data_IF_921577725301
#
_entry.id   IF_921577725301
#
_cell.length_a   1.000
_cell.length_b   1.000
_cell.length_c   1.000
_cell.angle_alpha   90.00
_cell.angle_beta   90.00
_cell.angle_gamma   90.00
#
_symmetry.space_group_name_H-M   'P 1'
#
loop_
_entity.id
_entity.type
_entity.pdbx_description
1 polymer ?
#
# COMPACT_ATOMS: atom_id res chain seq x y z
N UNK A 1 -26.26 4.88 0.43
CA UNK A 1 -26.34 5.77 2.02
C UNK A 1 -24.89 5.89 2.29
N UNK A 2 -24.04 5.10 2.34
CA UNK A 2 -22.41 5.43 2.43
C UNK A 2 -21.80 6.73 1.38
N UNK A 3 -21.96 6.24 0.01
CA UNK A 3 -21.71 7.59 -0.35
C UNK A 3 -22.38 8.99 -0.74
N UNK A 4 -23.66 9.21 0.42
CA UNK A 4 -23.83 10.18 0.46
C UNK A 4 -23.76 10.82 2.01
N UNK A 5 -23.19 9.63 2.78
CA UNK A 5 -22.36 10.25 4.12
C UNK A 5 -21.17 10.77 3.69
N UNK A 6 -20.51 10.23 2.94
CA UNK A 6 -19.01 10.65 2.44
C UNK A 6 -19.41 11.65 1.58
N UNK A 7 -20.13 12.08 1.08
CA UNK A 7 -20.30 13.20 0.38
C UNK A 7 -20.77 14.05 1.32
N UNK A 8 -21.72 14.01 2.35
CA UNK A 8 -22.13 15.06 3.37
C UNK A 8 -20.57 15.25 4.52
N UNK A 9 -19.79 14.04 4.34
CA UNK A 9 -18.67 14.14 5.25
C UNK A 9 -17.58 14.64 4.64
N UNK A 10 -17.59 14.93 3.34
CA UNK A 10 -16.29 15.86 2.74
C UNK A 10 -17.12 16.92 2.16
N UNK A 11 -18.05 17.27 1.87
CA UNK A 11 -18.98 18.65 2.04
C UNK A 11 -18.76 19.23 3.65
N UNK A 12 -18.91 18.63 4.53
CA UNK A 12 -18.68 19.50 5.83
C UNK A 12 -17.30 19.21 6.00
N UNK A 13 -16.41 20.52 5.39
CA UNK A 13 -14.74 20.48 5.16
C UNK A 13 -13.72 19.32 5.56
N UNK A 14 -13.81 18.18 4.52
CA UNK A 14 -12.57 17.76 4.52
C UNK A 14 -12.16 18.74 3.46
N UNK A 15 -11.37 20.18 3.47
CA UNK A 15 -10.36 20.80 3.64
C UNK A 15 -9.36 20.02 4.81
N UNK A 16 -9.02 18.77 3.69
CA UNK A 16 -7.79 17.70 4.16
C UNK A 16 -6.87 18.87 4.32
N UNK A 17 -5.99 19.65 5.75
CA UNK A 17 -5.04 19.85 5.38
C UNK A 17 -3.82 19.02 4.81
N UNK A 18 -2.88 20.09 4.08
CA UNK A 18 -1.92 19.10 3.90
C UNK A 18 -0.75 18.79 4.99
N UNK A 19 -1.39 17.18 5.05
CA UNK A 19 -0.28 16.17 6.25
C UNK A 19 -0.29 16.66 7.26
N UNK A 20 -0.81 16.16 7.82
CA UNK A 20 -0.43 16.01 9.53
C UNK A 20 -1.72 16.33 10.05
N UNK A 21 -2.10 15.13 11.39
CA UNK A 21 -3.71 14.94 12.33
C UNK A 21 -2.77 15.91 13.66
N UNK A 22 -3.47 16.74 14.10
CA UNK A 22 -3.35 16.55 15.55
C UNK A 22 -4.45 17.38 16.56
N UNK A 23 -5.27 16.94 17.27
CA UNK A 23 -6.74 17.74 18.11
C UNK A 23 -6.46 17.08 19.37
N UNK A 24 -5.73 18.75 20.04
CA UNK A 24 -6.13 19.37 21.18
C UNK A 24 -6.59 20.28 21.59
N UNK A 25 -7.87 20.65 22.36
CA UNK A 25 -8.33 21.98 22.61
C UNK A 25 -7.26 23.06 23.22
N UNK A 26 -6.79 23.88 21.99
CA UNK A 26 -6.33 25.09 22.00
C UNK A 26 -5.54 25.69 20.58
N UNK A 27 -6.94 25.40 19.43
CA UNK A 27 -6.48 26.43 18.18
C UNK A 27 -5.38 26.48 17.37
N UNK A 28 -4.43 25.74 17.54
CA UNK A 28 -3.39 25.72 16.09
C UNK A 28 -2.91 24.65 15.60
N UNK A 29 -3.29 23.88 14.65
CA UNK A 29 -2.83 22.90 13.58
C UNK A 29 -1.69 23.53 13.07
N UNK A 30 -0.46 23.15 13.62
CA UNK A 30 0.63 23.33 12.28
C UNK A 30 0.57 21.74 11.46
N UNK A 31 -0.02 21.81 10.95
CA UNK A 31 -0.18 21.19 9.78
C UNK A 31 0.80 21.72 8.75
N UNK A 32 2.09 21.53 8.45
CA UNK A 32 3.30 22.14 7.40
C UNK A 32 2.80 21.88 6.22
N UNK A 33 2.05 22.74 5.71
CA UNK A 33 1.64 22.71 4.17
C UNK A 33 2.69 22.71 3.00
N UNK A 34 2.30 21.53 2.31
CA UNK A 34 3.83 21.27 1.64
C UNK A 34 3.86 22.28 1.13
N UNK A 35 5.86 22.41 1.10
CA UNK A 35 6.55 23.50 0.25
C UNK A 35 6.05 24.14 -0.83
N UNK A 36 5.73 23.09 -1.51
CA UNK A 36 5.04 23.39 -3.31
C UNK A 36 3.56 23.91 -3.11
N UNK A 37 2.99 24.21 -2.47
CA UNK A 37 1.71 24.43 -2.12
C UNK A 37 1.01 23.67 -3.24
N UNK A 38 1.44 23.09 -4.57
CA UNK A 38 1.06 22.65 -5.52
C UNK A 38 -0.49 21.11 -5.05
N UNK A 39 -1.12 21.09 -5.94
CA UNK A 39 -2.00 19.85 -6.13
C UNK A 39 -2.35 19.12 -6.95
N UNK A 40 -2.15 17.94 -6.94
CA UNK A 40 -2.75 17.54 -7.76
C UNK A 40 -4.34 16.66 -7.61
N UNK A 41 -5.18 16.06 -8.87
CA UNK A 41 -6.61 15.61 -8.75
C UNK A 41 -6.54 13.85 -8.53
N UNK A 42 -7.27 13.06 -7.75
CA UNK A 42 -7.43 12.08 -7.45
C UNK A 42 -8.71 12.07 -8.01
N UNK A 43 -9.36 10.86 -9.26
CA UNK A 43 -10.29 10.85 -10.00
C UNK A 43 -10.99 9.27 -9.77
N UNK A 44 -12.31 9.51 -9.76
CA UNK A 44 -13.13 8.12 -9.48
C UNK A 44 -12.91 6.99 -10.64
N UNK A 45 -12.20 6.38 -10.46
CA UNK A 45 -12.06 5.55 -11.96
C UNK A 45 -13.50 4.82 -12.54
N UNK A 46 -14.72 5.13 -12.04
CA UNK A 46 -15.91 5.32 -12.32
C UNK A 46 -16.42 5.62 -13.36
N UNK A 47 -16.01 7.35 -12.82
CA UNK A 47 -16.57 8.42 -13.73
C UNK A 47 -15.75 9.59 -14.52
N UNK A 48 -14.11 9.10 -13.78
CA UNK A 48 -13.20 10.10 -14.32
C UNK A 48 -13.62 11.62 -13.53
N UNK A 49 -14.19 11.65 -12.94
CA UNK A 49 -14.76 13.04 -12.04
C UNK A 49 -13.33 12.98 -10.96
N UNK A 50 -12.89 14.10 -10.62
CA UNK A 50 -12.36 14.63 -9.09
C UNK A 50 -13.17 14.10 -8.35
N UNK A 51 -12.59 13.32 -7.00
CA UNK A 51 -12.78 12.90 -5.89
C UNK A 51 -12.39 14.37 -5.00
N UNK A 52 -10.89 14.66 -5.10
CA UNK A 52 -10.34 15.51 -4.53
C UNK A 52 -9.09 16.10 -4.42
N UNK A 53 -8.78 17.47 -4.88
CA UNK A 53 -7.19 17.70 -4.83
C UNK A 53 -6.74 17.25 -3.66
N UNK A 54 -5.45 16.92 -4.36
CA UNK A 54 -4.43 16.61 -2.94
C UNK A 54 -3.08 17.07 -2.98
N UNK A 55 -2.31 17.43 -1.63
CA UNK A 55 -1.27 18.69 -2.28
C UNK A 55 0.02 17.53 -2.79
N UNK A 56 0.49 18.08 -3.70
CA UNK A 56 1.70 17.43 -4.56
C UNK A 56 2.81 17.98 -4.03
N UNK A 57 3.58 16.75 -3.48
CA UNK A 57 4.98 16.73 -2.91
C UNK A 57 6.24 16.56 -3.81
N UNK A 58 6.45 17.26 -3.43
CA UNK A 58 8.13 17.36 -4.52
C UNK A 58 9.47 17.37 -3.84
N UNK A 59 10.50 17.63 -3.64
CA UNK A 59 11.63 17.32 -3.86
C UNK A 59 11.83 17.92 -2.00
N UNK A 60 11.49 19.06 -1.99
CA UNK A 60 11.73 19.88 -0.84
C UNK A 60 10.38 19.18 0.69
N UNK A 61 9.45 19.16 0.28
CA UNK A 61 8.34 18.33 0.51
C UNK A 61 9.58 16.86 1.37
N UNK A 62 9.60 16.24 0.56
CA UNK A 62 10.44 14.95 0.88
C UNK A 62 11.40 15.21 1.93
N UNK A 63 12.91 16.50 1.62
CA UNK A 63 13.48 16.99 2.22
C UNK A 63 13.16 17.44 3.51
N UNK A 64 11.79 17.99 4.14
CA UNK A 64 11.23 18.09 5.43
C UNK A 64 10.73 17.12 5.89
N UNK A 65 10.27 16.04 5.30
CA UNK A 65 9.78 15.15 6.22
C UNK A 65 10.54 14.16 6.23
N UNK A 66 12.02 13.54 5.61
CA UNK A 66 12.93 12.83 5.96
C UNK A 66 13.84 13.75 7.25
N UNK A 67 13.84 14.99 7.22
CA UNK A 67 14.25 15.84 8.40
C UNK A 67 13.33 15.50 9.79
N UNK A 68 12.44 15.15 9.46
CA UNK A 68 11.02 15.09 10.48
C UNK A 68 11.48 13.46 11.22
N UNK A 69 11.51 12.73 9.89
CA UNK A 69 11.34 11.12 10.81
C UNK A 69 13.32 11.38 11.20
N UNK A 70 13.89 11.99 10.82
CA UNK A 70 15.46 11.78 11.34
C UNK A 70 15.50 12.12 12.62
N UNK A 71 15.18 13.39 12.94
CA UNK A 71 14.81 14.02 14.22
C UNK A 71 13.83 13.44 14.87
N UNK A 72 12.74 12.94 14.73
CA UNK A 72 12.02 11.68 15.55
C UNK A 72 12.88 10.12 15.67
N UNK A 73 13.83 10.13 15.19
CA UNK A 73 14.42 8.60 14.97
C UNK A 73 15.76 9.08 16.44
N UNK A 74 16.43 10.01 15.76
CA UNK A 74 17.51 10.52 16.64
C UNK A 74 17.40 11.17 18.28
N UNK A 75 16.74 12.13 18.01
CA UNK A 75 16.35 12.60 19.16
C UNK A 75 15.06 12.55 19.83
N UNK A 76 14.31 11.91 19.21
CA UNK A 76 12.64 11.73 19.45
C UNK A 76 12.34 10.86 20.60
N UNK A 77 11.08 10.64 21.27
CA UNK A 77 11.24 9.65 21.79
C UNK A 77 10.78 8.21 21.73
N UNK A 78 10.66 8.34 20.04
CA UNK A 78 10.41 6.67 19.86
C UNK A 78 11.29 5.71 19.51
N UNK A 79 12.85 6.18 19.34
CA UNK A 79 13.99 4.87 19.49
C UNK A 79 13.63 4.85 21.58
N UNK A 80 13.70 5.51 22.09
CA UNK A 80 13.37 5.58 23.33
C UNK A 80 12.50 4.69 24.12
N UNK A 81 11.44 4.77 23.38
CA UNK A 81 10.33 3.88 24.04
C UNK A 81 10.46 2.14 23.91
N UNK A 82 10.47 1.62 25.37
CA UNK A 82 10.06 0.24 25.26
C UNK A 82 9.70 -0.56 23.61
N UNK A 83 10.06 -1.50 23.83
CA UNK A 83 9.13 -2.22 22.34
C UNK A 83 7.75 -2.65 22.74
N UNK A 84 7.45 -2.72 24.39
CA UNK A 84 6.20 -3.05 24.64
C UNK A 84 5.57 -1.49 24.68
N UNK A 85 6.01 -0.73 24.57
CA UNK A 85 5.31 0.90 24.32
C UNK A 85 4.84 0.78 22.98
N UNK A 86 5.91 0.55 22.07
CA UNK A 86 5.30 0.31 20.69
C UNK A 86 4.71 -0.36 20.11
N UNK A 87 4.48 -1.24 20.51
CA UNK A 87 3.38 -2.66 20.60
C UNK A 87 1.98 -1.81 21.06
N UNK A 88 1.84 -1.43 21.57
CA UNK A 88 0.79 -0.54 22.35
C UNK A 88 0.17 0.14 21.35
N UNK A 89 1.27 1.40 20.73
CA UNK A 89 0.65 1.99 19.47
C UNK A 89 -0.09 1.02 18.44
N UNK A 90 0.74 0.02 18.13
CA UNK A 90 -0.08 -0.10 16.55
C UNK A 90 -0.95 -1.38 16.96
N UNK A 91 -0.70 -1.54 18.51
CA UNK A 91 -2.75 -2.08 18.53
C UNK A 91 -3.45 -1.09 18.92
N UNK A 92 -3.49 -0.11 19.63
CA UNK A 92 -4.56 1.02 19.45
C UNK A 92 -4.74 1.13 17.64
N UNK A 93 -3.84 1.60 16.70
CA UNK A 93 -3.76 1.96 15.94
C UNK A 93 -4.88 0.76 14.92
N UNK A 94 -4.01 -0.40 15.21
CA UNK A 94 -5.22 -1.34 14.51
C UNK A 94 -6.81 -1.40 15.34
N UNK A 95 -7.14 -1.40 15.93
CA UNK A 95 -8.67 -1.03 17.05
C UNK A 95 -8.96 0.39 16.23
N UNK A 96 -8.46 1.16 16.22
CA UNK A 96 -8.80 2.53 15.50
C UNK A 96 -9.41 2.19 13.83
N UNK A 97 -8.38 1.11 13.28
CA UNK A 97 -8.43 1.00 12.31
C UNK A 97 -9.64 -0.12 11.39
N UNK A 98 -10.03 -1.06 12.66
CA UNK A 98 -11.34 -1.88 12.64
C UNK A 98 -12.68 -1.15 12.80
N UNK A 99 -12.58 -0.11 13.54
CA UNK A 99 -13.99 0.60 14.20
C UNK A 99 -13.84 1.86 12.73
N UNK A 100 -12.88 1.59 11.75
CA UNK A 100 -13.60 2.75 10.76
C UNK A 100 -13.25 2.04 9.08
N UNK A 101 -14.13 0.56 9.45
CA UNK A 101 -13.35 -0.22 8.42
C UNK A 101 -14.38 0.17 7.27
N UNK A 102 -15.41 0.71 7.97
CA UNK A 102 -16.78 1.45 6.90
C UNK A 102 -16.30 2.29 5.59
N UNK A 103 -15.67 3.80 6.56
CA UNK A 103 -15.23 4.62 5.70
C UNK A 103 -14.36 4.31 5.19
N UNK A 104 -12.86 3.70 5.39
CA UNK A 104 -11.76 3.07 4.82
C UNK A 104 -11.58 2.54 3.44
N UNK A 105 -13.14 1.05 3.58
CA UNK A 105 -13.25 0.21 2.59
C UNK A 105 -14.19 1.33 1.59
N UNK A 106 -14.74 2.49 1.95
CA UNK A 106 -15.48 3.70 0.91
C UNK A 106 -14.23 4.05 0.19
N UNK A 107 -13.54 4.71 0.90
CA UNK A 107 -12.16 5.26 0.46
C UNK A 107 -11.29 4.24 -0.94
N UNK A 108 -10.88 3.12 -0.37
CA UNK A 108 -10.80 2.22 -1.56
C UNK A 108 -11.21 1.87 -2.08
N UNK A 109 -12.50 1.70 -2.54
CA UNK A 109 -13.50 1.59 -3.41
C UNK A 109 -13.13 2.92 -4.24
N UNK A 110 -13.70 3.92 -3.66
CA UNK A 110 -14.09 5.48 -4.89
C UNK A 110 -12.47 5.81 -5.34
N UNK A 111 -11.95 5.74 -4.39
CA UNK A 111 -9.91 6.04 -5.37
C UNK A 111 -9.68 4.85 -6.17
N UNK A 112 -9.69 3.65 -6.08
CA UNK A 112 -9.30 2.66 -6.56
C UNK A 112 -10.24 1.68 -7.43
N UNK A 113 -11.26 2.22 -7.27
CA UNK A 113 -12.76 1.04 -7.94
C UNK A 113 -12.49 -0.11 -7.63
N UNK A 114 -12.28 -0.80 -6.61
CA UNK A 114 -12.59 -1.91 -5.96
C UNK A 114 -13.70 -2.26 -5.53
N UNK A 115 -14.45 -3.70 -5.76
CA UNK A 115 -15.84 -3.24 -5.15
C UNK A 115 -15.93 -3.57 -3.51
N UNK A 116 -16.82 -2.71 -2.87
CA UNK A 116 -17.07 -2.53 -1.78
C UNK A 116 -16.96 -3.42 -0.44
N UNK A 117 -18.25 -4.77 -1.06
CA UNK A 117 -17.51 -5.85 0.12
C UNK A 117 -16.67 -6.58 -0.04
N UNK A 118 -15.64 -6.60 -1.22
CA UNK A 118 -14.07 -7.16 -1.13
C UNK A 118 -13.19 -6.53 -0.18
N UNK A 119 -13.26 -4.95 -0.52
CA UNK A 119 -12.72 -4.07 0.69
C UNK A 119 -12.69 -4.03 2.31
N UNK A 120 -14.42 -4.42 2.20
CA UNK A 120 -14.38 -4.08 3.82
C UNK A 120 -15.04 -5.66 4.39
N UNK A 121 -14.69 -6.50 3.65
CA UNK A 121 -15.14 -8.15 4.59
C UNK A 121 -13.67 -9.28 4.16
N UNK A 122 -13.20 -8.35 3.26
CA UNK A 122 -11.92 -9.19 2.81
C UNK A 122 -10.97 -8.67 3.45
N UNK A 123 -10.29 -7.84 2.42
CA UNK A 123 -9.37 -6.60 2.48
C UNK A 123 -9.03 -6.44 3.87
N UNK A 124 -9.75 -5.30 4.55
CA UNK A 124 -9.51 -4.93 5.92
C UNK A 124 -9.55 -5.67 6.96
N UNK A 125 -10.05 -7.04 7.04
CA UNK A 125 -9.80 -7.53 8.13
C UNK A 125 -8.66 -8.29 8.31
N UNK A 126 -8.44 -8.23 7.07
CA UNK A 126 -6.51 -8.91 6.55
C UNK A 126 -5.44 -7.90 7.14
N UNK A 127 -6.32 -6.39 7.12
CA UNK A 127 -4.75 -5.35 7.25
C UNK A 127 -4.69 -5.00 8.43
N UNK A 128 -5.80 -4.94 9.21
CA UNK A 128 -6.05 -5.16 11.03
C UNK A 128 -5.40 -6.32 11.71
N UNK A 129 -5.50 -7.53 11.33
CA UNK A 129 -4.51 -8.87 11.46
C UNK A 129 -3.09 -8.28 10.73
N UNK A 130 -2.48 -7.65 10.33
CA UNK A 130 -1.23 -7.69 9.93
C UNK A 130 -0.47 -6.24 10.86
N UNK A 131 -1.50 -5.50 11.11
CA UNK A 131 -1.03 -4.86 12.28
C UNK A 131 -1.03 -5.25 13.97
N UNK A 132 -1.85 -6.15 14.04
CA UNK A 132 -2.07 -7.25 15.27
C UNK A 132 -0.47 -7.96 15.25
N UNK A 133 -0.61 -8.55 14.12
CA UNK A 133 0.48 -9.53 14.26
C UNK A 133 1.96 -8.64 14.13
N UNK A 134 2.15 -7.60 13.18
CA UNK A 134 3.57 -6.90 13.88
C UNK A 134 3.66 -5.97 14.87
N UNK A 135 2.60 -5.69 15.79
CA UNK A 135 2.45 -5.37 16.87
C UNK A 135 3.23 -6.54 17.64
N UNK A 136 2.61 -7.77 17.61
CA UNK A 136 2.86 -8.78 18.43
C UNK A 136 4.68 -9.32 18.34
N UNK A 137 5.33 -8.42 17.30
CA UNK A 137 6.95 -8.85 16.61
C UNK A 137 7.82 -7.25 17.24
N UNK A 138 7.19 -7.08 18.02
CA UNK A 138 7.81 -5.32 18.51
C UNK A 138 8.83 -5.90 19.26
N UNK A 139 8.31 -6.56 20.25
CA UNK A 139 9.30 -7.15 21.78
C UNK A 139 9.78 -8.63 21.27
N UNK A 140 9.83 -9.17 20.61
CA UNK A 140 10.07 -10.76 20.03
C UNK A 140 11.29 -10.31 19.38
N UNK A 141 12.20 -9.14 18.38
CA UNK A 141 13.43 -9.20 18.08
C UNK A 141 14.55 -9.30 18.37
N UNK A 142 14.73 -10.81 18.69
CA UNK A 142 15.74 -11.30 19.09
C UNK A 142 17.33 -11.50 18.13
N UNK A 143 18.71 -11.02 19.11
CA UNK A 143 19.75 -11.16 18.12
C UNK A 143 19.84 -12.94 18.83
N UNK A 144 21.50 -13.10 18.64
CA UNK A 144 22.15 -14.86 18.83
C UNK A 144 23.61 -14.39 19.85
N UNK A 145 23.32 -14.80 20.96
CA UNK A 145 24.67 -15.46 21.37
C UNK A 145 25.48 -16.16 20.75
N UNK A 146 26.93 -16.04 20.10
CA UNK A 146 27.50 -17.03 19.12
C UNK A 146 28.65 -17.69 20.23
N UNK A 147 28.73 -18.98 19.75
CA UNK A 147 29.65 -19.72 20.18
C UNK A 147 31.26 -19.43 19.45
N UNK A 148 32.10 -18.75 20.00
CA UNK A 148 33.68 -17.89 19.54
C UNK A 148 34.45 -19.31 19.87
N UNK A 149 35.74 -19.11 19.46
CA UNK A 149 36.46 -19.66 19.46
C UNK A 149 37.70 -18.91 20.61
N UNK A 150 37.85 -19.24 21.53
CA UNK A 150 38.68 -18.54 22.62
C UNK A 150 38.13 -17.70 23.56
N UNK A 151 38.85 -17.09 24.15
CA UNK A 151 37.90 -16.15 25.85
C UNK A 151 37.25 -14.94 25.05
N UNK A 152 36.39 -15.22 24.24
CA UNK A 152 35.25 -14.18 23.58
C UNK A 152 33.85 -13.84 24.32
N UNK A 153 33.25 -12.86 23.97
CA UNK A 153 31.60 -12.65 24.33
C UNK A 153 31.15 -12.66 22.65
N UNK A 154 29.96 -12.89 22.22
CA UNK A 154 30.17 -12.71 20.99
C UNK A 154 28.54 -12.82 20.72
N UNK A 155 28.13 -11.70 20.83
CA UNK A 155 26.52 -11.20 20.45
C UNK A 155 25.81 -10.49 19.12
N UNK A 156 25.32 -11.05 18.53
CA UNK A 156 24.30 -9.68 17.60
C UNK A 156 23.31 -9.52 18.18
N UNK A 157 23.07 -8.15 17.78
CA UNK A 157 21.91 -7.34 18.15
C UNK A 157 20.93 -6.40 16.69
N UNK A 158 19.88 -6.67 16.92
CA UNK A 158 18.82 -6.43 15.69
C UNK A 158 18.55 -4.73 16.15
N UNK A 159 19.22 -4.28 15.45
CA UNK A 159 19.08 -2.41 15.97
C UNK A 159 18.03 -1.85 14.51
N UNK A 160 17.73 -0.79 14.80
CA UNK A 160 16.09 -0.19 13.63
C UNK A 160 17.36 0.08 12.69
N UNK A 161 17.26 0.31 11.76
CA UNK A 161 17.83 0.58 10.42
C UNK A 161 17.82 2.06 10.34
N UNK A 162 16.97 3.09 11.06
CA UNK A 162 16.47 4.73 11.00
C UNK A 162 15.33 5.01 10.26
N UNK A 163 16.03 5.78 9.06
CA UNK A 163 14.78 6.24 8.18
C UNK A 163 14.54 5.12 7.48
N UNK A 164 13.48 4.84 6.92
CA UNK A 164 13.06 4.27 6.03
C UNK A 164 12.27 4.71 4.97
N UNK A 165 12.43 5.01 3.85
CA UNK A 165 11.82 5.67 2.70
C UNK A 165 11.14 4.54 2.06
N UNK A 166 9.93 4.37 2.07
CA UNK A 166 8.75 3.77 1.23
C UNK A 166 7.94 3.83 0.38
N UNK A 167 7.81 3.49 -0.85
CA UNK A 167 7.13 3.73 -2.26
C UNK A 167 6.26 2.63 -2.53
N UNK A 168 4.89 3.02 -2.71
CA UNK A 168 3.72 1.91 -2.59
C UNK A 168 3.23 2.28 -4.14
N UNK A 169 2.64 1.23 -4.48
CA UNK A 169 1.91 1.63 -6.08
C UNK A 169 -0.26 1.37 -5.29
N UNK A 170 -0.60 1.84 -6.85
CA UNK A 170 -2.08 1.95 -6.44
C UNK A 170 -3.08 0.64 -6.13
N UNK A 171 -2.49 -0.12 -6.71
CA UNK A 171 -3.73 -1.74 -6.59
C UNK A 171 -4.23 -2.11 -5.11
N UNK A 172 -3.54 -2.01 -4.30
CA UNK A 172 -3.50 -2.25 -3.18
C UNK A 172 -3.15 -1.21 -1.95
N UNK A 173 -3.61 0.15 -2.24
CA UNK A 173 -2.92 0.84 -1.64
C UNK A 173 -3.21 0.81 -0.01
N UNK A 174 -3.76 0.27 1.25
CA UNK A 174 -3.61 0.38 2.33
C UNK A 174 -2.82 -0.86 2.36
N UNK A 175 -3.08 -1.81 2.03
CA UNK A 175 -2.40 -3.10 2.14
C UNK A 175 -1.42 -2.98 1.78
N UNK A 176 -0.75 -2.43 1.19
CA UNK A 176 0.76 -2.51 0.73
C UNK A 176 1.11 -1.32 1.57
N UNK A 177 0.58 -0.33 2.17
CA UNK A 177 0.67 0.47 3.40
C UNK A 177 1.26 0.13 4.54
N UNK A 178 0.21 -1.35 5.08
CA UNK A 178 0.62 -2.06 6.27
C UNK A 178 1.45 -2.64 5.73
N UNK A 179 1.71 -3.76 4.78
CA UNK A 179 3.10 -4.23 4.41
C UNK A 179 4.58 -3.46 4.80
N UNK A 180 4.33 -2.72 4.60
CA UNK A 180 5.67 -1.77 4.35
C UNK A 180 5.95 -0.62 6.26
N UNK A 181 4.97 -0.33 6.48
CA UNK A 181 4.70 0.17 7.89
C UNK A 181 4.71 -0.10 8.95
N UNK A 182 3.63 -1.46 8.84
CA UNK A 182 3.41 -2.26 10.40
C UNK A 182 5.24 -2.80 10.86
N UNK A 183 5.96 -3.89 9.70
CA UNK A 183 7.48 -4.28 9.94
C UNK A 183 8.22 -2.72 10.58
N UNK A 184 8.24 -1.86 9.85
CA UNK A 184 9.44 -0.87 9.83
C UNK A 184 8.93 0.45 11.70
N UNK A 185 7.98 -0.10 12.05
CA UNK A 185 7.62 0.56 13.26
C UNK A 185 7.43 -0.30 14.19
N UNK A 186 7.52 -1.81 13.90
CA UNK A 186 8.06 -2.44 14.87
C UNK A 186 9.14 -2.74 15.35
N UNK A 187 10.10 -2.99 14.32
CA UNK A 187 11.13 -2.33 14.53
C UNK A 187 11.97 -1.74 15.31
N UNK A 188 11.09 -0.53 14.98
CA UNK A 188 11.73 0.90 15.71
C UNK A 188 12.06 1.89 14.76
N UNK A 189 11.65 1.68 13.36
CA UNK A 189 11.82 2.55 12.50
C UNK A 189 11.23 4.23 12.66
N UNK A 190 12.06 4.64 11.64
CA UNK A 190 10.82 6.08 11.52
C UNK A 190 10.59 5.84 9.68
N UNK A 191 9.32 6.29 9.27
CA UNK A 191 9.13 6.33 8.32
C UNK A 191 8.33 7.27 6.90
N UNK A 192 8.77 7.57 6.12
CA UNK A 192 8.46 8.68 4.72
C UNK A 192 8.15 7.95 3.70
N UNK A 193 6.69 7.52 3.40
CA UNK A 193 5.84 7.10 2.80
C UNK A 193 5.82 7.46 1.60
N UNK A 194 5.82 7.63 0.00
CA UNK A 194 5.31 7.74 -1.00
C UNK A 194 4.00 7.15 -1.30
N UNK A 195 2.58 7.71 -1.38
CA UNK A 195 1.55 7.00 -1.95
C UNK A 195 1.44 6.82 -3.08
N UNK A 196 0.50 6.29 -4.63
CA UNK A 196 1.02 6.58 -5.71
C UNK A 196 -0.09 7.73 -5.50
N UNK A 197 0.22 8.31 -6.97
CA UNK A 197 -0.70 9.85 -7.30
C UNK A 197 -2.62 9.02 -7.31
N UNK A 198 -2.67 7.99 -7.97
CA UNK A 198 -3.86 7.18 -8.20
C UNK A 198 -4.51 6.93 -7.24
N UNK A 199 -4.21 6.36 -5.75
CA UNK A 199 -4.84 6.38 -4.72
C UNK A 199 -4.14 6.99 -3.36
N UNK A 200 -4.04 8.20 -3.03
CA UNK A 200 -3.79 8.76 -2.16
C UNK A 200 -4.31 8.80 -0.88
N UNK A 201 -5.76 8.37 -0.82
CA UNK A 201 -6.44 9.06 0.00
C UNK A 201 -6.58 7.92 1.40
N UNK A 202 -6.15 6.47 1.43
CA UNK A 202 -6.12 5.76 2.51
C UNK A 202 -5.20 5.89 3.32
N UNK A 203 -3.80 6.26 2.69
CA UNK A 203 -2.58 6.28 3.38
C UNK A 203 -2.63 7.66 4.13
N UNK A 204 -3.11 8.96 3.64
CA UNK A 204 -3.46 9.96 4.68
C UNK A 204 -4.52 9.89 5.75
N UNK A 205 -5.64 9.13 5.36
CA UNK A 205 -6.88 8.55 6.38
C UNK A 205 -5.48 8.09 7.30
N UNK A 206 -4.75 7.02 7.26
CA UNK A 206 -4.66 5.84 8.47
C UNK A 206 -3.56 6.59 9.00
N UNK A 207 -2.74 7.86 8.49
CA UNK A 207 -1.92 8.68 8.99
C UNK A 207 -2.53 9.36 10.14
N UNK A 208 -3.44 9.92 9.88
CA UNK A 208 -4.64 10.32 10.86
C UNK A 208 -4.56 9.13 11.90
N UNK A 209 -5.11 7.87 11.66
CA UNK A 209 -5.46 7.15 12.58
C UNK A 209 -4.40 7.07 13.71
N UNK A 210 -2.58 6.90 12.94
CA UNK A 210 -1.60 6.56 13.62
C UNK A 210 -1.22 7.67 14.40
N UNK A 211 -1.68 9.08 14.24
CA UNK A 211 -1.63 10.29 15.29
C UNK A 211 -2.69 10.10 16.60
N UNK A 212 -3.67 9.45 16.14
CA UNK A 212 -5.03 9.26 17.49
C UNK A 212 -4.06 7.70 18.18
N UNK A 213 -3.50 6.98 17.26
CA UNK A 213 -2.96 5.88 18.18
C UNK A 213 -2.02 6.49 19.55
N UNK A 214 -1.85 7.82 19.33
CA UNK A 214 -0.74 8.23 19.84
C UNK A 214 0.71 7.88 19.35
N UNK A 215 0.89 7.94 17.66
CA UNK A 215 2.14 7.44 17.55
C UNK A 215 3.13 9.26 17.28
N UNK A 216 4.43 9.54 18.01
CA UNK A 216 4.88 10.35 18.03
C UNK A 216 4.89 11.30 16.55
N UNK A 217 4.90 12.33 16.56
CA UNK A 217 5.56 13.44 15.30
C UNK A 217 6.86 12.97 14.47
N UNK A 218 6.76 12.94 13.55
CA UNK A 218 7.66 13.02 12.32
C UNK A 218 7.98 11.04 12.63
N UNK A 219 7.62 10.40 13.32
CA UNK A 219 7.14 8.42 13.19
C UNK A 219 6.86 8.00 11.68
N UNK A 220 6.22 8.76 11.58
CA UNK A 220 5.65 8.75 10.00
C UNK A 220 4.97 9.79 9.32
N UNK A 221 5.41 9.78 7.91
CA UNK A 221 5.26 10.98 7.33
C UNK A 221 4.62 10.39 5.85
N UNK A 222 3.83 11.21 5.41
CA UNK A 222 3.33 10.72 3.85
C UNK A 222 3.35 11.51 3.25
N UNK A 223 3.86 11.50 1.96
CA UNK A 223 4.13 12.47 0.89
C UNK A 223 3.81 11.94 -0.36
N UNK A 224 2.25 12.47 -0.69
CA UNK A 224 1.88 12.30 -1.55
C UNK A 224 2.20 13.30 -3.09
N UNK A 225 2.57 12.25 -4.18
CA UNK A 225 3.00 13.36 -5.36
C UNK A 225 3.50 12.31 -6.49
N UNK A 226 4.19 13.02 -7.54
CA UNK A 226 4.19 11.78 -8.84
C UNK A 226 5.88 10.78 -8.22
N UNK A 227 5.81 10.18 -9.05
CA UNK A 227 6.62 9.52 -9.30
C UNK A 227 8.56 10.02 -9.79
N UNK A 228 8.40 10.82 -10.70
CA UNK A 228 9.82 11.44 -11.34
C UNK A 228 10.03 12.54 -10.39
N UNK A 229 8.78 12.84 -9.45
CA UNK A 229 9.52 14.13 -8.32
C UNK A 229 9.24 13.57 -6.96
N UNK A 230 8.54 13.54 -5.75
CA UNK A 230 8.71 12.38 -4.70
C UNK A 230 9.27 11.64 -4.84
N UNK A 231 8.61 10.59 -5.70
CA UNK A 231 9.42 9.25 -5.81
C UNK A 231 10.55 9.35 -6.24
N UNK A 232 11.53 9.91 -6.82
CA UNK A 232 12.72 10.09 -7.32
C UNK A 232 13.69 10.68 -6.28
N UNK A 233 13.05 12.06 -5.60
CA UNK A 233 13.68 12.34 -4.28
C UNK A 233 13.68 11.74 -3.46
N UNK A 234 13.02 10.92 -3.14
CA UNK A 234 13.02 10.01 -1.61
C UNK A 234 14.06 8.95 -2.05
N UNK A 235 13.78 8.22 -3.47
CA UNK A 235 15.12 7.25 -3.81
C UNK A 235 16.30 7.87 -3.61
N UNK A 236 16.96 8.65 -4.54
CA UNK A 236 18.09 9.23 -4.28
C UNK A 236 18.52 10.27 -2.63
N UNK A 237 17.54 9.95 -2.18
CA UNK A 237 17.91 11.29 -0.76
C UNK A 237 18.95 10.39 0.18
N UNK A 238 19.84 11.74 0.32
CA UNK A 238 21.36 10.72 1.12
C UNK A 238 20.53 10.18 2.77
N UNK A 239 19.86 11.37 3.44
CA UNK A 239 19.53 10.51 5.04
C UNK A 239 18.50 9.91 4.78
N UNK A 240 18.09 8.84 3.91
CA UNK A 240 17.08 7.97 4.06
C UNK A 240 18.36 6.64 4.48
N UNK A 241 18.03 5.84 5.51
CA UNK A 241 18.66 4.69 5.45
C UNK A 241 18.31 3.70 4.72
N UNK A 242 17.19 3.14 4.30
CA UNK A 242 16.82 2.11 3.65
C UNK A 242 15.63 2.48 2.34
N UNK A 243 15.58 1.82 1.40
CA UNK A 243 14.22 1.77 0.61
C UNK A 243 13.97 0.46 0.55
N UNK A 244 12.13 0.54 0.43
CA UNK A 244 11.86 -0.29 -0.07
C UNK A 244 10.34 0.22 -1.51
N UNK A 245 10.76 -0.20 -2.06
CA UNK A 245 9.87 0.24 -3.54
C UNK A 245 8.84 -1.04 -3.60
N UNK A 246 7.64 -0.84 -4.27
CA UNK A 246 6.57 -2.10 -4.78
C UNK A 246 5.85 -1.33 -5.80
N UNK A 247 6.19 -2.02 -7.34
CA UNK A 247 5.52 -1.12 -8.57
C UNK A 247 5.88 -1.84 -9.94
N UNK A 248 6.17 -1.24 -10.74
CA UNK A 248 7.10 -1.97 -12.19
C UNK A 248 8.52 -2.26 -12.22
N UNK A 249 8.39 -3.45 -12.85
CA UNK A 249 10.23 -4.00 -12.83
C UNK A 249 11.18 -2.66 -13.49
N UNK A 250 10.40 -2.06 -14.47
CA UNK A 250 11.23 -0.58 -15.38
C UNK A 250 11.39 0.27 -14.15
N UNK A 251 10.27 0.68 -13.21
CA UNK A 251 10.36 1.68 -12.25
C UNK A 251 11.41 1.29 -11.16
N UNK A 252 11.37 0.09 -10.59
CA UNK A 252 12.49 -0.87 -10.07
C UNK A 252 14.08 -0.58 -10.06
N UNK A 253 14.11 -0.64 -11.83
CA UNK A 253 15.71 -0.31 -12.43
C UNK A 253 15.96 1.12 -12.15
N UNK A 254 15.21 2.32 -12.39
CA UNK A 254 15.38 3.58 -12.15
C UNK A 254 15.63 3.53 -10.26
N UNK A 255 14.61 3.18 -9.88
CA UNK A 255 14.94 3.43 -8.29
C UNK A 255 16.49 2.14 -7.96
N UNK A 256 16.71 1.79 -8.09
CA UNK A 256 18.04 1.00 -7.61
C UNK A 256 19.31 1.53 -8.21
N UNK A 257 18.94 2.40 -9.78
CA UNK A 257 20.13 3.48 -10.34
C UNK A 257 20.44 5.05 -9.37
N UNK A 258 19.21 5.24 -8.93
CA UNK A 258 19.00 6.50 -8.07
C UNK A 258 19.16 6.02 -6.61
N UNK A 259 19.69 5.12 -6.12
CA UNK A 259 19.81 4.55 -4.77
C UNK A 259 21.26 4.43 -5.24
N UNK A 260 21.92 3.76 -6.33
CA UNK A 260 23.31 3.75 -6.65
C UNK A 260 24.00 4.78 -6.62
N UNK A 261 23.64 5.60 -6.93
CA UNK A 261 24.37 7.01 -7.42
C UNK A 261 24.14 7.96 -5.85
N UNK A 262 23.23 7.85 -4.65
CA UNK A 262 23.32 8.51 -3.51
C UNK A 262 24.03 7.64 -2.72
N UNK A 263 23.66 7.04 -1.95
CA UNK A 263 24.29 6.97 -0.19
C UNK A 263 24.40 4.94 -0.40
N UNK A 264 24.41 4.26 -1.16
CA UNK A 264 24.11 2.73 -1.49
C UNK A 264 23.51 1.84 -0.25
N UNK A 265 22.26 2.89 -0.22
CA UNK A 265 20.90 2.42 1.01
C UNK A 265 20.80 1.30 0.15
N UNK A 266 20.66 0.23 1.08
CA UNK A 266 19.77 -1.09 0.82
C UNK A 266 18.55 -1.02 0.56
N UNK A 267 17.84 -1.91 -0.35
CA UNK A 267 16.45 -1.85 -0.98
C UNK A 267 15.85 -2.93 -1.19
N UNK A 268 14.56 -3.27 -1.02
CA UNK A 268 13.78 -4.28 -0.94
C UNK A 268 13.14 -3.93 -2.11
N UNK A 269 12.66 -4.27 -3.09
CA UNK A 269 11.54 -4.35 -4.50
C UNK A 269 11.06 -5.36 -4.23
N UNK A 270 9.46 -5.20 -4.48
CA UNK A 270 8.32 -6.06 -5.19
C UNK A 270 7.73 -5.89 -6.76
N UNK A 271 7.78 -6.40 -7.75
CA UNK A 271 7.66 -6.00 -8.80
C UNK A 271 7.11 -6.67 -9.60
N UNK A 272 6.27 -6.81 -10.43
CA UNK A 272 5.77 -7.54 -11.44
C UNK A 272 5.84 -8.96 -11.33
N UNK A 273 4.97 -9.90 -11.80
CA UNK A 273 5.01 -10.92 -11.87
C UNK A 273 4.03 -11.41 -13.53
N UNK A 274 4.33 -12.83 -13.72
CA UNK A 274 3.42 -13.22 -14.40
C UNK A 274 3.24 -15.00 -13.83
N UNK A 275 2.50 -15.16 -12.87
CA UNK A 275 2.42 -16.53 -12.08
C UNK A 275 1.75 -17.66 -12.59
N UNK A 276 2.01 -18.87 -13.16
CA UNK A 276 1.42 -19.76 -13.40
C UNK A 276 0.08 -20.43 -12.23
N UNK A 277 -0.70 -20.85 -12.79
CA UNK A 277 -1.57 -21.62 -12.13
C UNK A 277 -1.94 -23.36 -12.84
N UNK A 278 -1.67 -24.01 -12.03
CA UNK A 278 -1.30 -25.21 -12.73
C UNK A 278 -2.77 -26.31 -12.15
N UNK A 279 -3.40 -26.69 -13.25
CA UNK A 279 -4.38 -27.90 -13.20
C UNK A 279 -4.12 -29.11 -13.31
N UNK A 280 -3.79 -30.03 -12.59
CA UNK A 280 -3.47 -31.54 -13.10
C UNK A 280 -4.74 -32.39 -13.35
N UNK A 281 -4.86 -33.69 -13.97
CA UNK A 281 -5.37 -34.31 -14.56
C UNK A 281 -6.38 -34.83 -13.45
N UNK A 282 -5.82 -34.64 -12.05
CA UNK A 282 -6.88 -34.95 -10.83
C UNK A 282 -7.59 -34.21 -10.24
N UNK A 283 -7.35 -32.81 -10.50
CA UNK A 283 -8.75 -31.87 -10.31
C UNK A 283 -9.81 -31.76 -10.43
N UNK A 284 -10.57 -31.62 -10.00
CA UNK A 284 -12.38 -31.19 -9.77
C UNK A 284 -11.97 -29.71 -10.20
N UNK A 285 -12.56 -30.14 -11.87
CA UNK A 285 -12.62 -29.55 -12.69
C UNK A 285 -13.69 -27.73 -12.49
N UNK A 286 -14.38 -28.33 -12.15
CA UNK A 286 -15.73 -27.02 -11.34
C UNK A 286 -14.83 -26.23 -10.10
N UNK A 287 -14.07 -26.76 -9.31
CA UNK A 287 -13.57 -25.83 -8.37
C UNK A 287 -12.18 -25.31 -8.79
N UNK A 288 -11.41 -25.97 -9.62
CA UNK A 288 -10.21 -25.30 -10.26
C UNK A 288 -11.06 -24.28 -11.62
N UNK A 289 -11.87 -24.46 -11.88
CA UNK A 289 -12.15 -23.29 -12.73
C UNK A 289 -12.46 -21.88 -12.07
N UNK A 290 -13.16 -22.11 -10.59
CA UNK A 290 -13.67 -20.98 -9.62
C UNK A 290 -12.47 -20.61 -9.25
N UNK A 291 -11.28 -20.92 -8.83
CA UNK A 291 -9.40 -20.80 -8.02
C UNK A 291 -8.96 -20.14 -9.37
N UNK A 292 -9.11 -20.73 -10.46
CA UNK A 292 -8.56 -19.77 -11.95
C UNK A 292 -9.31 -18.43 -11.96
N UNK A 293 -10.15 -18.40 -11.93
CA UNK A 293 -10.76 -17.17 -11.85
C UNK A 293 -10.94 -16.26 -10.76
N UNK A 294 -10.91 -16.69 -10.24
CA UNK A 294 -10.38 -16.00 -8.43
C UNK A 294 -8.98 -15.25 -8.80
N UNK A 295 -7.88 -16.36 -9.08
CA UNK A 295 -6.74 -15.88 -8.99
C UNK A 295 -6.39 -14.91 -10.02
N UNK A 296 -7.20 -14.88 -11.15
CA UNK A 296 -6.73 -14.09 -12.61
C UNK A 296 -7.71 -12.89 -12.01
N UNK A 297 -8.78 -12.61 -11.68
CA UNK A 297 -9.99 -11.69 -11.99
C UNK A 297 -10.26 -10.80 -10.67
N UNK A 298 -9.48 -11.57 -9.36
CA UNK A 298 -9.59 -10.59 -8.17
C UNK A 298 -8.30 -9.45 -8.11
N UNK A 299 -9.30 -7.92 -7.78
CA UNK A 299 -8.89 -6.75 -8.10
C UNK A 299 -8.99 -6.50 -9.76
N UNK A 300 -9.69 -6.92 -10.42
CA UNK A 300 -9.90 -6.25 -11.91
C UNK A 300 -8.81 -6.97 -12.46
N UNK A 301 -7.80 -8.43 -12.13
CA UNK A 301 -6.79 -8.60 -12.60
C UNK A 301 -5.01 -7.73 -12.01
N UNK A 302 -5.69 -6.31 -11.62
CA UNK A 302 -4.75 -5.56 -11.08
C UNK A 302 -3.62 -6.15 -9.86
N UNK A 303 -3.17 -7.05 -10.17
CA UNK A 303 -2.31 -7.75 -9.07
C UNK A 303 -0.98 -8.51 -9.12
N UNK A 304 -0.01 -8.51 -8.53
CA UNK A 304 1.21 -8.70 -9.07
C UNK A 304 1.56 -10.13 -9.08
N UNK A 305 0.60 -11.25 -8.30
CA UNK A 305 1.09 -12.50 -8.00
C UNK A 305 -0.52 -12.89 -8.80
N UNK A 306 -1.09 -12.26 -9.67
CA UNK A 306 -2.48 -12.97 -10.61
C UNK A 306 -1.93 -14.28 -11.38
N UNK A 307 -2.71 -15.06 -11.16
CA UNK A 307 -2.76 -16.20 -11.58
C UNK A 307 -3.13 -16.11 -13.19
N UNK A 308 -1.94 -15.24 -13.63
CA UNK A 308 -2.15 -15.23 -15.66
C UNK A 308 -1.64 -15.79 -16.49
N UNK A 309 -1.17 -17.30 -15.93
CA UNK A 309 -1.04 -18.18 -16.64
C UNK A 309 -1.97 -19.90 -16.76
N UNK A 310 -2.91 -19.95 -17.00
CA UNK A 310 -3.44 -21.02 -16.57
C UNK A 310 -2.79 -22.38 -17.33
N UNK A 311 -1.87 -22.89 -17.06
CA UNK A 311 -1.80 -24.58 -17.27
C UNK A 311 -2.71 -25.68 -17.09
N UNK A 312 -3.06 -26.37 -18.03
CA UNK A 312 -4.27 -27.38 -17.90
C UNK A 312 -3.98 -28.47 -18.41
N UNK A 313 -3.85 -29.78 -17.66
CA UNK A 313 -3.52 -31.20 -17.96
C UNK A 313 -4.46 -31.55 -19.44
N UNK A 314 -3.72 -32.06 -20.43
CA UNK A 314 -4.59 -32.38 -22.24
C UNK A 314 -6.09 -32.76 -21.75
N UNK A 315 -5.91 -33.80 -20.59
CA UNK A 315 -7.36 -34.68 -20.28
C UNK A 315 -8.37 -34.14 -20.12
N UNK A 316 -8.18 -33.20 -19.10
CA UNK A 316 -8.98 -32.19 -18.35
C UNK A 316 -9.27 -31.02 -19.00
N UNK A 317 -8.76 -30.61 -20.40
CA UNK A 317 -8.49 -29.11 -20.97
C UNK A 317 -9.72 -28.62 -21.51
N UNK A 318 -10.12 -29.27 -22.50
CA UNK A 318 -11.65 -29.39 -22.96
C UNK A 318 -12.24 -28.99 -22.24
N UNK A 319 -12.92 -30.04 -21.04
CA UNK A 319 -14.10 -29.49 -20.10
C UNK A 319 -13.17 -27.96 -19.35
N UNK A 320 -12.40 -28.29 -18.83
CA UNK A 320 -11.65 -26.74 -18.21
C UNK A 320 -11.98 -25.62 -19.11
N UNK A 321 -12.17 -25.29 -20.32
CA UNK A 321 -11.65 -24.46 -21.13
C UNK A 321 -13.61 -23.91 -21.69
N UNK A 322 -14.12 -25.14 -21.84
CA UNK A 322 -16.02 -24.69 -21.58
C UNK A 322 -16.26 -23.64 -20.22
N UNK A 323 -16.03 -24.35 -19.12
CA UNK A 323 -16.61 -24.23 -17.72
C UNK A 323 -16.35 -22.59 -17.39
N UNK A 324 -14.41 -22.41 -17.99
CA UNK A 324 -14.04 -21.41 -17.52
C UNK A 324 -14.50 -20.07 -18.45
N UNK A 325 -14.63 -20.39 -19.77
CA UNK A 325 -15.45 -19.40 -20.66
C UNK A 325 -17.11 -19.07 -20.56
N UNK A 326 -17.91 -19.97 -20.00
CA UNK A 326 -18.92 -19.90 -19.21
C UNK A 326 -19.06 -18.89 -18.01
N UNK A 327 -18.30 -19.35 -17.00
CA UNK A 327 -18.23 -18.64 -15.97
C UNK A 327 -17.24 -16.63 -16.46
N UNK A 328 -16.78 -16.66 -17.30
CA UNK A 328 -16.43 -15.38 -17.56
C UNK A 328 -17.02 -15.05 -17.98
N UNK A 329 -18.28 -15.48 -19.03
CA UNK A 329 -19.55 -14.81 -19.03
C UNK A 329 -20.21 -14.20 -17.99
N UNK A 330 -20.31 -14.81 -16.88
CA UNK A 330 -21.64 -14.96 -16.01
C UNK A 330 -20.59 -13.38 -15.24
N UNK A 331 -19.73 -13.04 -15.08
CA UNK A 331 -18.75 -12.40 -14.22
C UNK A 331 -19.44 -11.21 -14.28
N UNK A 332 -19.95 -10.31 -12.92
CA UNK A 332 -20.50 -9.35 -12.79
C UNK A 332 -19.89 -8.17 -12.89
N UNK A 333 -19.83 -7.13 -13.92
CA UNK A 333 -18.71 -5.94 -13.84
C UNK A 333 -19.97 -4.67 -13.76
N UNK A 334 -19.50 -3.96 -13.21
CA UNK A 334 -20.18 -2.57 -12.84
C UNK A 334 -20.21 -1.59 -11.85
N UNK A 335 -20.59 -0.90 -11.47
CA UNK A 335 -20.25 0.16 -10.07
C UNK A 335 -20.04 -0.59 -9.10
N UNK A 336 -18.77 -0.52 -8.26
CA UNK A 336 -18.22 -1.24 -7.24
C UNK A 336 -18.82 -0.96 -6.03
N UNK A 337 -19.68 -0.11 -5.73
CA UNK A 337 -20.40 0.36 -4.19
C UNK A 337 -21.68 -0.72 -4.71
N UNK A 338 -22.25 -1.42 -5.54
CA UNK A 338 -23.58 -2.41 -5.89
C UNK A 338 -23.06 -3.42 -5.10
N UNK A 339 -24.00 -3.86 -4.49
CA UNK A 339 -24.01 -5.71 -4.10
C UNK A 339 -23.86 -6.40 -5.59
N UNK A 340 -23.46 -7.38 -5.17
CA UNK A 340 -23.11 -8.39 -6.04
C UNK A 340 -21.97 -7.83 -7.24
N UNK A 341 -21.58 -7.05 -7.35
CA UNK A 341 -20.57 -6.52 -8.46
C UNK A 341 -19.61 -7.46 -8.20
N UNK A 342 -18.77 -7.93 -8.78
CA UNK A 342 -17.82 -9.17 -9.12
C UNK A 342 -16.54 -8.12 -9.22
N UNK A 343 -16.45 -7.23 -10.12
CA UNK A 343 -16.00 -6.08 -10.68
C UNK A 343 -15.80 -4.70 -10.84
N UNK A 344 -14.90 -4.13 -10.49
CA UNK A 344 -15.22 -2.83 -10.54
C UNK A 344 -14.24 -2.44 -12.47
N UNK A 345 -14.40 -0.81 -12.66
CA UNK A 345 -13.11 -0.51 -13.11
C UNK A 345 -11.75 -0.95 -13.28
N UNK A 346 -11.13 -0.17 -14.13
CA UNK A 346 -9.39 -0.27 -13.74
C UNK A 346 -9.09 1.01 -13.62
N UNK A 347 -7.76 0.77 -12.62
CA UNK A 347 -7.32 2.40 -11.95
C UNK A 347 -7.97 3.56 -12.94
N UNK A 348 -7.28 3.35 -13.77
CA UNK A 348 -7.48 4.64 -14.97
C UNK A 348 -7.58 4.80 -16.54
N UNK A 349 -7.86 5.34 -17.06
CA UNK A 349 -7.71 5.24 -18.95
C UNK A 349 -6.59 4.55 -19.15
N UNK A 350 -5.20 5.14 -18.53
CA UNK A 350 -3.71 4.94 -19.06
C UNK A 350 -3.74 3.18 -18.80
N UNK A 351 -4.34 2.61 -17.92
CA UNK A 351 -4.32 1.50 -17.38
C UNK A 351 -5.02 0.42 -18.60
N UNK A 352 -6.39 0.95 -18.37
CA UNK A 352 -7.22 0.62 -19.10
C UNK A 352 -6.82 0.44 -20.82
N UNK A 353 -6.78 1.11 -20.97
CA UNK A 353 -6.01 1.09 -23.00
C UNK A 353 -4.52 0.24 -22.66
N UNK A 354 -4.12 0.00 -21.68
CA UNK A 354 -2.67 -0.57 -21.97
C UNK A 354 -3.46 -2.04 -22.04
N UNK A 355 -4.14 -2.47 -21.04
CA UNK A 355 -4.58 -3.45 -20.89
C UNK A 355 -5.71 -3.88 -22.18
N UNK A 356 -6.36 -2.98 -22.71
CA UNK A 356 -6.70 -3.26 -24.33
C UNK A 356 -5.68 -3.34 -25.75
N UNK A 357 -4.55 -2.67 -25.28
CA UNK A 357 -3.29 -2.74 -25.78
C UNK A 357 -2.56 -4.00 -26.13
N UNK A 358 -2.21 -5.12 -25.10
CA UNK A 358 -2.47 -6.28 -24.70
C UNK A 358 -3.68 -7.70 -25.48
N UNK A 359 -4.54 -7.26 -25.00
CA UNK A 359 -5.70 -7.55 -25.90
C UNK A 359 -5.36 -7.87 -27.69
N UNK A 360 -5.54 -6.61 -28.00
CA UNK A 360 -5.19 -6.56 -29.69
C UNK A 360 -4.17 -7.06 -29.78
N UNK A 361 -2.97 -6.68 -28.98
CA UNK A 361 -1.24 -7.49 -29.75
C UNK A 361 -1.97 -9.19 -29.84
N UNK A 362 -2.55 -9.82 -28.61
CA UNK A 362 -2.71 -11.04 -28.67
C UNK A 362 -4.00 -12.18 -29.54
N UNK A 363 -4.43 -10.69 -29.97
CA UNK A 363 -5.23 -11.16 -31.62
C UNK A 363 -4.61 -11.17 -32.68
N UNK A 364 -3.94 -9.96 -33.01
CA UNK A 364 -2.98 -9.62 -33.75
C UNK A 364 -2.12 -10.91 -34.14
N UNK A 365 -1.04 -11.01 -32.77
CA UNK A 365 -0.52 -12.46 -32.61
C UNK A 365 -0.21 -13.99 -33.21
N UNK A 366 -1.82 -14.07 -33.15
CA UNK A 366 -2.49 -15.49 -33.97
C UNK A 366 -2.92 -15.37 -34.95
#
# INVERSE_FOLDING_TARGET
MAARRLSSLLSRSLSLPPVYASLGDHSLLEARQLVSEKTFPTLDPRTGEVIAHVAEGDAEDINCAVSAARKAFDEGPWLKMTAYERSRIILRFADLLEKHIDEIAALETWDNGKPYEQAAKIKLPIIVRIFHYYAGWADKLHGLTVPADGPYHVQTLHEPIGVAGQIIPWNFPLAMFAWKVGPALACGNTVVLKSAEQTPLTALYAAKLFHEAGLPPGVLNIVSGYGPTAGAALASHMDVDKLAFTGSTDTGKIVLELVARSNLKPVTLELGGKSPFIVCEDADIGTAVELAHFALFFNQGQCCCAGSRTYVQERVYNGFIEKAKARAMKRIVGDPFKKGVEQGPQIDSEQFEKVLSYVRSGIESN
#
